data_IF_956804681020
#
_entry.id   IF_956804681020
#
_cell.length_a   1.000
_cell.length_b   1.000
_cell.length_c   1.000
_cell.angle_alpha   90.00
_cell.angle_beta   90.00
_cell.angle_gamma   90.00
#
_symmetry.space_group_name_H-M   'P 1'
#
loop_
_entity.id
_entity.type
_entity.pdbx_description
1 polymer ?
#
# COMPACT_ATOMS: atom_id res chain seq x y z
N UNK A 1 2.15 19.02 1.36
CA UNK A 1 3.14 19.22 0.48
C UNK A 1 3.58 17.51 0.57
N UNK A 2 3.65 17.18 0.19
CA UNK A 2 2.60 15.96 -0.99
C UNK A 2 1.00 15.64 -1.26
N UNK A 3 0.77 15.84 0.42
CA UNK A 3 -0.72 15.57 0.44
C UNK A 3 -1.46 14.86 -0.39
N UNK A 4 -1.13 13.65 -1.37
CA UNK A 4 -1.67 13.45 -2.67
C UNK A 4 -2.78 12.61 -2.40
N UNK A 5 -3.75 12.78 -3.48
CA UNK A 5 -5.31 12.84 -3.23
C UNK A 5 -5.14 11.00 -3.74
N UNK A 6 -3.88 10.74 -4.38
CA UNK A 6 -3.77 9.13 -5.25
C UNK A 6 -2.45 8.94 -4.83
N UNK A 7 -2.29 7.93 -4.49
CA UNK A 7 -0.70 7.18 -4.79
C UNK A 7 -0.93 5.74 -5.39
N UNK A 8 -0.23 6.07 -7.19
CA UNK A 8 0.28 4.64 -7.30
C UNK A 8 1.40 3.83 -7.08
N UNK A 9 1.09 2.56 -6.44
CA UNK A 9 2.75 2.00 -6.18
C UNK A 9 2.59 0.24 -7.22
N UNK A 10 3.85 0.30 -7.77
CA UNK A 10 4.23 -1.19 -8.25
C UNK A 10 5.00 -1.68 -8.06
N UNK A 11 4.68 -3.20 -7.56
CA UNK A 11 5.26 -4.09 -6.48
C UNK A 11 6.09 -3.13 -5.51
N UNK A 12 5.54 -3.10 -4.41
CA UNK A 12 6.34 -2.05 -3.73
C UNK A 12 6.72 -2.51 -2.31
N UNK A 13 6.35 -3.86 -2.26
CA UNK A 13 6.77 -4.44 -1.53
C UNK A 13 8.26 -5.51 -1.85
N UNK A 14 8.54 -5.70 -3.17
CA UNK A 14 9.05 -6.94 -3.49
C UNK A 14 10.52 -6.68 -3.87
N UNK A 15 11.24 -5.55 -3.14
CA UNK A 15 12.59 -5.33 -3.04
C UNK A 15 12.90 -4.94 -1.10
N UNK A 16 11.76 -5.69 -0.42
CA UNK A 16 12.18 -5.20 1.39
C UNK A 16 11.56 -6.55 2.03
N UNK A 17 12.48 -6.96 3.25
CA UNK A 17 11.90 -7.94 3.74
C UNK A 17 10.60 -8.12 4.48
N UNK A 18 9.84 -9.06 4.99
CA UNK A 18 8.87 -9.10 5.10
C UNK A 18 8.44 -8.72 6.29
N UNK A 19 9.13 -8.15 7.21
CA UNK A 19 9.08 -7.15 8.51
C UNK A 19 8.73 -5.60 7.39
N UNK A 20 9.54 -5.25 7.14
CA UNK A 20 9.17 -4.25 6.50
C UNK A 20 8.22 -4.06 5.51
N UNK A 21 8.32 -5.05 4.81
CA UNK A 21 7.00 -5.08 4.26
C UNK A 21 5.27 -5.01 4.32
N UNK A 22 5.38 -5.29 5.85
CA UNK A 22 4.16 -5.43 6.41
C UNK A 22 3.67 -3.89 7.33
N UNK A 23 5.30 -3.51 7.53
CA UNK A 23 5.14 -1.86 7.95
C UNK A 23 4.91 -1.25 7.14
N UNK A 24 5.12 -1.33 5.87
CA UNK A 24 4.71 -0.39 4.52
C UNK A 24 3.51 -0.46 4.18
N UNK A 25 2.92 -1.73 4.46
CA UNK A 25 1.31 -1.99 4.10
C UNK A 25 0.63 -1.37 5.37
N UNK A 26 0.90 -1.67 6.74
CA UNK A 26 0.26 -0.20 7.12
C UNK A 26 0.32 1.11 7.25
N UNK A 27 0.98 1.54 6.93
CA UNK A 27 1.41 3.34 6.15
C UNK A 27 0.40 3.13 5.05
N UNK A 28 -0.06 2.72 4.07
CA UNK A 28 -0.85 2.74 3.09
C UNK A 28 -1.87 2.56 3.81
N UNK A 29 -2.16 1.88 4.64
CA UNK A 29 -3.65 1.36 5.18
C UNK A 29 -3.94 2.77 5.81
N UNK A 30 -3.00 3.57 6.60
CA UNK A 30 -3.07 4.82 7.03
C UNK A 30 -3.45 5.81 6.71
N UNK A 31 -2.60 6.13 5.43
CA UNK A 31 -2.67 7.37 4.31
C UNK A 31 -4.38 6.86 3.94
N UNK A 32 -4.90 5.91 3.61
CA UNK A 32 -6.12 5.39 3.09
C UNK A 32 -6.96 6.10 3.89
N UNK A 33 -6.84 5.78 5.14
CA UNK A 33 -8.04 6.42 6.46
C UNK A 33 -7.95 7.78 6.47
N UNK A 34 -6.52 7.85 7.50
CA UNK A 34 -6.66 9.39 7.86
C UNK A 34 -6.13 10.45 6.86
N UNK A 35 -5.34 10.21 5.86
CA UNK A 35 -5.31 11.16 4.98
C UNK A 35 -6.27 11.04 3.48
N UNK A 36 -7.32 10.18 3.79
CA UNK A 36 -7.93 10.05 2.71
C UNK A 36 -7.69 9.86 1.00
N UNK A 37 -6.26 9.40 1.15
CA UNK A 37 -5.42 8.65 0.55
C UNK A 37 -6.41 7.41 -1.09
N UNK A 38 -6.49 7.96 -2.10
CA UNK A 38 -6.40 6.63 -2.71
C UNK A 38 -6.05 6.00 -3.34
N UNK A 39 -5.68 4.59 -2.46
CA UNK A 39 -3.97 3.83 -3.18
C UNK A 39 -4.54 2.53 -3.88
N UNK A 40 -3.73 2.83 -4.94
CA UNK A 40 -3.46 1.39 -6.14
C UNK A 40 -2.12 1.06 -6.41
N UNK A 41 -2.22 -0.16 -6.02
CA UNK A 41 -1.18 -1.38 -5.76
C UNK A 41 -1.19 -1.98 -6.89
N UNK A 42 -0.22 -2.78 -7.35
CA UNK A 42 0.42 -3.51 -8.83
C UNK A 42 1.39 -4.57 -7.66
N UNK A 43 0.60 -6.33 -7.50
CA UNK A 43 1.48 -6.62 -7.00
C UNK A 43 1.20 -8.03 -7.46
N UNK A 44 1.82 -9.34 -7.67
CA UNK A 44 1.78 -10.68 -7.81
C UNK A 44 1.93 -11.12 -6.44
N UNK A 45 1.83 -10.75 -4.89
CA UNK A 45 1.68 -11.04 -3.96
C UNK A 45 0.06 -10.99 -3.32
N UNK A 46 -0.09 -12.15 -2.73
CA UNK A 46 -1.70 -12.60 -2.32
C UNK A 46 -1.51 -11.67 -0.78
N UNK A 47 -0.31 -11.65 -0.52
CA UNK A 47 -0.78 -10.94 0.88
C UNK A 47 -1.06 -9.62 1.09
N UNK A 48 -0.43 -8.68 0.03
CA UNK A 48 -0.38 -7.79 -0.30
C UNK A 48 -2.38 -7.44 -0.87
N UNK A 49 -2.14 -8.63 -2.12
CA UNK A 49 -3.55 -8.59 -2.19
C UNK A 49 -5.12 -8.48 -1.51
N UNK A 50 -4.57 -9.48 -0.25
CA UNK A 50 -5.77 -9.81 1.04
C UNK A 50 -5.24 -8.50 1.75
N UNK A 51 -4.42 -7.67 2.13
CA UNK A 51 -4.99 -6.29 2.98
C UNK A 51 -5.73 -5.39 1.95
N UNK A 52 -5.88 -5.39 0.35
CA UNK A 52 -6.45 -4.37 -0.05
C UNK A 52 -8.10 -4.51 0.06
N UNK A 53 -9.01 -3.81 0.00
CA UNK A 53 -10.01 -3.67 0.32
C UNK A 53 -11.18 -4.28 -0.97
N UNK A 54 -10.40 -4.21 -2.08
CA UNK A 54 -10.81 -5.35 -3.50
C UNK A 54 -9.29 -5.34 -4.41
N UNK A 55 -9.79 -6.33 -4.78
CA UNK A 55 -8.32 -6.75 -6.15
C UNK A 55 -9.47 -7.34 -7.76
#
# INVERSE_FOLDING_TARGET
>A
VNEPQILLADEPTGAIDSENAERLLDLLEELQGEAQTTVVVVTHNAQVADRAGRV
#
